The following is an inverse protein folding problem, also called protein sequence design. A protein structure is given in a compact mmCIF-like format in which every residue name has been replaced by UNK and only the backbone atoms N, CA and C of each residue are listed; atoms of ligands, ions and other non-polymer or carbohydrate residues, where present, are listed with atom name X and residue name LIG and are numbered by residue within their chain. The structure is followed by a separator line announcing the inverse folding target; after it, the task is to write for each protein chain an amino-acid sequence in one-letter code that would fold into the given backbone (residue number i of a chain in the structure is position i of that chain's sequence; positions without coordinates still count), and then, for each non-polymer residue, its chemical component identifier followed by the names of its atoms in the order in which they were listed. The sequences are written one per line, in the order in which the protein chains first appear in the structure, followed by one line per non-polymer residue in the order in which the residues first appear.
data_IF_659447364351
#
_entry.id   IF_659447364351
#
_cell.length_a   1.000
_cell.length_b   1.000
_cell.length_c   1.000
_cell.angle_alpha   90.00
_cell.angle_beta   90.00
_cell.angle_gamma   90.00
#
_symmetry.space_group_name_H-M   'P 1'
#
loop_
_entity.id
_entity.type
_entity.pdbx_description
1 polymer ?
#
# COMPACT_ATOMS: atom_id res chain seq x y z
N UNK A 1 10.40 -31.68 20.52
CA UNK A 1 9.47 -30.30 20.57
C UNK A 1 9.13 -29.90 19.24
N UNK A 2 8.34 -30.30 18.24
CA UNK A 2 8.20 -29.47 17.37
C UNK A 2 7.75 -28.10 17.16
N UNK A 3 8.70 -27.35 16.93
CA UNK A 3 8.39 -25.74 17.07
C UNK A 3 7.58 -26.00 15.07
N UNK A 4 6.30 -26.06 15.32
CA UNK A 4 5.51 -25.39 14.12
C UNK A 4 6.14 -23.78 13.86
N UNK A 5 6.74 -23.29 13.45
CA UNK A 5 6.89 -21.75 12.91
C UNK A 5 5.45 -21.86 12.27
N UNK A 6 4.68 -20.55 12.54
CA UNK A 6 4.00 -20.18 12.29
C UNK A 6 3.85 -19.46 10.35
N UNK A 7 3.47 -20.51 9.55
CA UNK A 7 3.88 -20.28 8.11
C UNK A 7 2.86 -19.53 7.83
N UNK A 8 2.94 -17.94 8.01
CA UNK A 8 1.64 -17.32 7.83
C UNK A 8 1.97 -17.02 6.33
N UNK A 9 0.91 -17.41 5.73
CA UNK A 9 0.81 -16.89 3.97
C UNK A 9 0.09 -15.92 3.90
N UNK A 10 1.22 -14.73 4.04
CA UNK A 10 1.71 -13.53 3.93
C UNK A 10 1.06 -13.35 2.65
N UNK A 11 -0.32 -12.63 1.82
CA UNK A 11 -1.11 -12.21 1.11
C UNK A 11 -0.12 -11.27 -0.18
N UNK A 12 0.15 -12.28 -1.17
CA UNK A 12 1.18 -11.48 -2.26
C UNK A 12 -0.08 -10.79 -3.43
N UNK A 13 0.30 -9.36 -2.94
CA UNK A 13 -0.43 -8.45 -3.95
C UNK A 13 -0.15 -7.98 -5.73
N UNK A 14 -0.19 -8.43 -6.50
CA UNK A 14 -0.12 -7.54 -7.69
C UNK A 14 -0.73 -6.71 -8.14
N UNK A 15 -0.10 -5.22 -8.26
CA UNK A 15 -0.36 -3.99 -8.56
C UNK A 15 -0.68 -3.97 -10.43
N UNK A 16 -1.45 -3.59 -10.94
CA UNK A 16 -1.48 -2.80 -12.35
C UNK A 16 -1.32 -1.87 -12.24
N UNK A 17 -0.63 -0.58 -12.98
CA UNK A 17 -1.06 0.98 -12.89
C UNK A 17 -0.60 1.18 -14.16
N UNK A 18 -1.06 2.49 -14.56
CA UNK A 18 0.27 3.69 -15.48
C UNK A 18 0.32 4.69 -15.01
N UNK A 19 1.61 4.95 -15.60
CA UNK A 19 2.30 6.31 -14.66
C UNK A 19 2.56 7.18 -16.21
N UNK A 20 2.64 8.65 -15.63
CA UNK A 20 2.57 9.41 -16.91
C UNK A 20 4.46 9.65 -17.25
N UNK A 21 5.20 9.02 -16.95
CA UNK A 21 6.40 9.38 -16.72
C UNK A 21 7.44 8.52 -15.70
N UNK A 22 8.43 8.28 -16.14
CA UNK A 22 9.27 7.32 -15.06
C UNK A 22 9.50 7.70 -13.82
N UNK A 23 9.64 8.97 -13.67
CA UNK A 23 10.01 9.79 -11.94
C UNK A 23 8.28 9.27 -11.12
N UNK A 24 6.83 9.37 -12.00
CA UNK A 24 6.29 9.26 -11.28
C UNK A 24 5.99 8.20 -10.60
N UNK A 25 6.43 6.75 -11.58
CA UNK A 25 6.53 5.66 -11.07
C UNK A 25 7.37 5.56 -9.85
N UNK A 26 8.59 5.87 -10.44
CA UNK A 26 9.89 5.98 -9.05
C UNK A 26 9.66 5.73 -8.16
N UNK A 27 8.39 7.43 -7.67
CA UNK A 27 8.00 8.18 -6.93
C UNK A 27 6.82 6.68 -5.76
N UNK A 28 6.23 6.36 -6.90
CA UNK A 28 4.85 5.59 -6.65
C UNK A 28 5.12 4.49 -5.72
N UNK A 29 6.86 3.24 -6.27
CA UNK A 29 7.30 2.96 -5.89
C UNK A 29 7.54 2.83 -4.04
N UNK A 30 8.31 4.23 -4.37
CA UNK A 30 9.31 4.80 -2.91
C UNK A 30 7.75 4.86 -2.04
N UNK A 31 6.63 5.27 -2.37
CA UNK A 31 5.72 5.30 -1.29
C UNK A 31 5.30 3.94 -0.86
N UNK A 32 4.85 2.88 -1.63
CA UNK A 32 4.68 1.47 -1.66
C UNK A 32 6.10 1.18 -0.79
N UNK A 33 7.03 1.47 -0.78
CA UNK A 33 8.06 0.73 0.37
C UNK A 33 7.88 1.57 1.51
N UNK A 34 7.99 2.47 1.65
CA UNK A 34 7.61 3.22 2.99
C UNK A 34 6.04 3.13 3.52
N UNK A 35 5.02 1.72 2.64
CA UNK A 35 4.11 1.67 3.77
C UNK A 35 4.81 0.71 5.26
N UNK A 36 3.94 0.51 5.98
CA UNK A 36 4.58 -0.19 7.50
C UNK A 36 3.57 -1.33 7.08
N UNK A 37 2.83 -1.98 5.80
CA UNK A 37 1.95 -3.02 5.69
C UNK A 37 2.44 -3.65 4.36
N UNK A 38 3.47 -3.06 4.10
CA UNK A 38 4.00 -3.92 2.16
C UNK A 38 5.71 -4.23 2.53
N UNK A 39 5.82 -5.07 2.02
CA UNK A 39 7.11 -5.67 1.88
C UNK A 39 7.55 -5.93 0.56
N UNK A 40 8.81 -5.89 0.08
CA UNK A 40 9.37 -6.86 -1.15
C UNK A 40 8.15 -6.63 -2.34
N UNK A 41 8.62 -5.17 -2.34
CA UNK A 41 7.79 -4.28 -3.73
C UNK A 41 8.96 -4.75 -4.55
N UNK A 42 8.69 -5.38 -5.66
CA UNK A 42 9.35 -5.45 -7.34
C UNK A 42 8.60 -5.20 -8.15
N UNK A 43 9.53 -4.42 -9.31
CA UNK A 43 8.36 -4.19 -10.63
C UNK A 43 9.20 -6.01 -11.56
N UNK A 44 7.64 -5.98 -11.86
CA UNK A 44 7.50 -6.85 -12.53
C UNK A 44 8.02 -6.74 -14.47
N UNK A 45 7.24 -5.83 -14.62
CA UNK A 45 6.84 -5.59 -15.91
C UNK A 45 6.69 -3.95 -16.04
N UNK A 46 7.44 -3.13 -16.77
CA UNK A 46 7.26 -1.58 -17.22
C UNK A 46 7.33 -1.80 -18.87
N UNK A 47 6.53 -1.00 -19.39
CA UNK A 47 6.22 -0.86 -21.02
C UNK A 47 5.78 0.23 -21.29
N UNK A 48 6.54 1.21 -21.93
CA UNK A 48 5.90 2.54 -23.05
C UNK A 48 5.08 2.36 -23.76
N UNK A 49 3.95 2.95 -23.48
CA UNK A 49 2.63 2.81 -24.34
C UNK A 49 2.80 4.56 -24.55
N UNK A 50 1.71 4.23 -26.16
CA UNK A 50 1.21 5.52 -26.49
C UNK A 50 -0.68 5.07 -26.93
N UNK A 51 -1.04 5.98 -26.09
CA UNK A 51 -2.42 6.59 -26.50
C UNK A 51 -3.18 7.21 -26.30
N UNK A 52 -3.93 7.75 -27.80
CA UNK A 52 -4.51 9.31 -28.55
C UNK A 52 -3.15 10.57 -28.48
N UNK A 53 -1.84 9.67 -28.22
CA UNK A 53 -0.41 10.86 -29.04
C UNK A 53 -0.03 11.14 -27.74
N UNK A 54 -0.34 10.34 -26.92
CA UNK A 54 -0.14 10.50 -25.09
C UNK A 54 0.76 9.75 -24.65
N UNK A 55 1.99 9.80 -24.82
CA UNK A 55 3.12 8.22 -23.96
C UNK A 55 2.79 8.26 -22.63
N UNK A 56 2.85 7.30 -21.77
CA UNK A 56 2.49 6.74 -20.69
C UNK A 56 3.49 5.40 -20.28
N UNK A 57 3.66 4.95 -19.23
CA UNK A 57 3.81 3.56 -18.74
C UNK A 57 3.20 2.86 -18.06
N UNK A 58 2.99 1.72 -18.71
CA UNK A 58 2.10 0.62 -17.88
C UNK A 58 3.23 -0.18 -17.86
N UNK A 59 2.67 -0.63 -16.00
CA UNK A 59 3.42 -1.52 -14.96
C UNK A 59 2.74 -2.62 -14.42
N UNK A 60 3.16 -3.61 -13.87
CA UNK A 60 2.95 -4.55 -12.71
C UNK A 60 3.64 -4.31 -11.86
N UNK A 61 3.14 -4.48 -10.77
CA UNK A 61 4.18 -4.37 -9.39
C UNK A 61 3.62 -5.44 -8.43
N UNK A 62 4.24 -6.36 -8.08
CA UNK A 62 3.99 -7.40 -6.86
C UNK A 62 4.81 -6.82 -5.43
N UNK A 63 3.89 -7.10 -4.58
CA UNK A 63 4.25 -6.71 -3.00
C UNK A 63 3.69 -8.20 -2.47
N UNK A 64 4.51 -7.97 -0.78
CA UNK A 64 4.29 -8.91 -0.01
C UNK A 64 3.22 -8.17 0.81
N UNK A 65 2.12 -8.98 1.75
CA UNK A 65 1.51 -7.89 2.50
C UNK A 65 2.23 -8.16 4.47
N UNK A 66 2.77 -7.60 5.06
CA UNK A 66 2.92 -7.88 6.36
C UNK A 66 2.24 -7.28 7.61
N UNK A 67 1.68 -7.81 8.63
CA UNK A 67 0.75 -7.26 9.52
C UNK A 67 2.16 -6.20 10.57
N UNK A 68 2.31 -5.08 10.02
CA UNK A 68 2.93 -3.92 11.24
C UNK A 68 3.00 -4.57 12.51
N UNK A 69 3.79 -4.36 13.26
CA UNK A 69 4.19 -4.38 14.69
C UNK A 69 3.22 -3.45 15.33
N UNK A 70 2.61 -3.52 16.48
CA UNK A 70 1.41 -2.87 16.88
C UNK A 70 1.79 -1.52 17.29
N UNK A 71 3.17 -1.57 17.74
CA UNK A 71 3.73 0.13 17.83
C UNK A 71 3.87 1.07 16.79
N UNK A 72 3.61 0.32 15.27
CA UNK A 72 3.79 1.18 14.36
C UNK A 72 2.10 1.49 14.14
N UNK A 73 1.33 0.99 14.47
CA UNK A 73 -0.27 1.58 13.86
C UNK A 73 -0.97 2.52 15.16
N UNK A 74 -0.88 4.15 14.75
CA UNK A 74 -1.32 4.96 15.40
C UNK A 74 -2.89 4.69 15.35
N UNK A 75 -3.88 4.54 15.93
CA UNK A 75 -5.25 4.30 15.97
C UNK A 75 -5.83 5.83 16.18
N UNK A 76 -6.55 6.36 15.41
CA UNK A 76 -7.77 7.50 16.09
C UNK A 76 -9.28 7.17 16.28
N UNK A 77 -9.30 7.46 17.55
CA UNK A 77 -11.32 7.07 17.51
C UNK A 77 -11.39 8.12 16.38
N UNK A 78 -12.24 7.35 15.44
CA UNK A 78 -13.17 7.69 14.57
C UNK A 78 -14.81 8.51 14.96
N UNK A 79 -14.50 8.05 16.03
CA UNK A 79 -15.72 9.63 16.65
C UNK A 79 -15.67 9.74 17.79
N UNK A 80 -15.00 10.67 17.86
CA UNK A 80 -15.11 12.02 18.86
C UNK A 80 -16.29 12.07 19.18
N UNK A 81 -16.61 11.51 20.87
CA UNK A 81 -17.49 11.07 21.40
C UNK A 81 -18.62 12.72 21.60
N UNK A 82 -18.94 13.45 20.79
CA UNK A 82 -19.56 14.80 20.82
C UNK A 82 -20.87 14.07 22.17
N UNK A 83 -20.49 14.23 23.61
CA UNK A 83 -20.98 14.67 24.53
C UNK A 83 -21.13 16.11 24.90
N UNK A 84 -22.09 16.97 24.39
CA UNK A 84 -22.10 18.14 24.45
C UNK A 84 -23.73 18.59 23.88
N UNK A 85 -24.81 18.15 24.17
CA UNK A 85 -25.90 18.18 23.35
C UNK A 85 -27.45 17.74 24.64
N UNK A 86 -26.93 17.79 26.10
CA UNK A 86 -28.18 17.85 26.57
C UNK A 86 -27.84 18.41 28.31
N UNK A 87 -27.74 20.02 27.82
CA UNK A 87 -28.82 20.68 29.51
C UNK A 87 -29.00 21.89 29.46
N UNK A 88 -30.69 21.66 28.75
CA UNK A 88 -31.14 22.77 29.40
C UNK A 88 -31.62 22.14 30.76
N UNK A 89 -31.97 23.03 31.05
CA UNK A 89 -33.01 24.02 31.74
C UNK A 89 -32.77 25.15 32.48
#
# INVERSE_FOLDING_TARGET
NRSASPNSLQPVLEIEGSAGNTLALTRFIQDLEASPFLRAVTLQTTTQTEEDGRKYYTFQLRASWEDPPAEAIRTAPLFARTDSILQGD
#
